data_IF_300399938773
#
_entry.id   IF_300399938773
#
_cell.length_a   1.000
_cell.length_b   1.000
_cell.length_c   1.000
_cell.angle_alpha   90.00
_cell.angle_beta   90.00
_cell.angle_gamma   90.00
#
_symmetry.space_group_name_H-M   'P 1'
#
loop_
_entity.id
_entity.type
_entity.pdbx_description
1 polymer ?
#
# COMPACT_ATOMS: atom_id res chain seq x y z
N UNK A 1 -6.36 1.86 0.70
CA UNK A 1 -8.05 0.64 0.86
C UNK A 1 -7.34 -0.37 1.30
N UNK A 2 -8.17 -1.07 1.93
CA UNK A 2 -7.81 -2.27 2.69
C UNK A 2 -9.14 -3.11 2.42
N UNK A 3 -9.18 -4.86 2.41
CA UNK A 3 -10.20 -5.69 2.29
C UNK A 3 -11.22 -5.52 3.81
N UNK A 4 -12.34 -6.08 3.81
CA UNK A 4 -13.07 -6.30 5.19
C UNK A 4 -14.05 -7.70 4.74
N UNK A 5 -14.30 -8.41 5.87
CA UNK A 5 -15.72 -9.39 5.35
C UNK A 5 -16.40 -8.92 6.41
N UNK A 6 -18.11 -9.21 5.70
CA UNK A 6 -19.22 -8.84 7.13
C UNK A 6 -19.88 -10.05 6.97
N UNK A 7 -20.20 -10.38 8.04
CA UNK A 7 -21.41 -11.05 8.29
C UNK A 7 -22.55 -10.81 8.01
N UNK A 8 -23.69 -11.05 7.15
CA UNK A 8 -24.81 -10.78 6.94
C UNK A 8 -25.78 -12.79 6.93
N UNK A 9 -26.46 -12.84 8.11
CA UNK A 9 -27.26 -14.20 8.41
C UNK A 9 -25.52 -15.48 8.60
N UNK A 10 -26.11 -16.09 7.49
CA UNK A 10 -25.06 -17.33 6.98
C UNK A 10 -24.06 -16.99 6.21
N UNK A 11 -24.20 -15.88 5.34
CA UNK A 11 -23.16 -15.55 4.61
C UNK A 11 -22.40 -14.59 4.62
N UNK A 12 -21.43 -14.88 4.19
CA UNK A 12 -19.71 -13.78 4.27
C UNK A 12 -19.57 -12.70 3.46
N UNK A 13 -19.73 -12.01 3.19
CA UNK A 13 -19.54 -10.51 1.86
C UNK A 13 -17.77 -10.19 1.90
N UNK A 14 -17.47 -9.85 1.10
CA UNK A 14 -16.10 -9.63 0.31
C UNK A 14 -16.38 -8.37 0.13
N UNK A 15 -15.63 -7.12 0.61
CA UNK A 15 -16.00 -5.54 0.75
C UNK A 15 -14.40 -4.89 0.42
N UNK A 16 -14.42 -4.07 -0.22
CA UNK A 16 -12.94 -3.16 -0.35
C UNK A 16 -13.45 -2.17 0.33
N UNK A 17 -12.72 -1.26 1.61
CA UNK A 17 -13.02 0.02 1.72
C UNK A 17 -11.80 0.76 1.69
N UNK A 18 -12.25 1.98 1.95
CA UNK A 18 -11.51 3.00 2.05
C UNK A 18 -11.82 3.90 3.34
N UNK A 19 -10.27 3.95 4.22
CA UNK A 19 -10.79 4.74 5.45
C UNK A 19 -10.50 6.57 4.89
N UNK A 20 -11.55 7.35 4.85
CA UNK A 20 -11.71 8.86 4.98
C UNK A 20 -11.56 9.41 6.32
N UNK A 21 -11.07 10.70 6.18
CA UNK A 21 -11.16 11.77 7.32
C UNK A 21 -11.79 12.75 6.47
N UNK A 22 -12.87 13.05 7.72
CA UNK A 22 -13.55 14.53 7.01
C UNK A 22 -13.05 15.16 8.58
N UNK A 23 -13.59 16.25 8.27
CA UNK A 23 -13.73 17.25 9.65
C UNK A 23 -15.17 17.72 9.58
N UNK A 24 -16.02 17.26 10.88
CA UNK A 24 -17.16 18.68 11.39
C UNK A 24 -17.06 18.81 12.60
N UNK A 25 -17.36 20.63 12.19
CA UNK A 25 -17.62 20.90 13.47
C UNK A 25 -16.26 21.48 13.83
N UNK A 26 -15.35 21.34 12.89
CA UNK A 26 -13.62 21.33 13.45
C UNK A 26 -12.93 20.40 13.96
N UNK A 27 -13.76 19.25 14.51
CA UNK A 27 -13.32 17.98 15.03
C UNK A 27 -12.74 17.09 14.01
N UNK A 28 -11.72 16.25 13.95
CA UNK A 28 -11.29 15.23 12.90
C UNK A 28 -12.01 13.92 13.20
N UNK A 29 -12.91 13.75 12.21
CA UNK A 29 -13.77 12.23 12.06
C UNK A 29 -13.08 11.41 11.26
N UNK A 30 -12.93 9.91 11.00
CA UNK A 30 -13.02 9.11 10.52
C UNK A 30 -14.04 8.29 10.17
N UNK A 31 -14.40 7.71 9.02
CA UNK A 31 -15.01 7.41 7.97
C UNK A 31 -14.69 6.23 7.47
N UNK A 32 -15.33 5.09 6.92
CA UNK A 32 -15.17 3.87 6.36
C UNK A 32 -15.88 4.09 5.04
N UNK A 33 -15.56 4.52 3.56
CA UNK A 33 -16.34 4.41 2.69
C UNK A 33 -16.21 3.22 1.78
N UNK A 34 -17.40 2.26 1.40
CA UNK A 34 -17.58 1.49 0.84
C UNK A 34 -16.64 1.21 -1.03
N UNK A 35 -16.13 1.33 -1.16
CA UNK A 35 -15.26 1.42 -2.33
C UNK A 35 -16.27 0.64 -3.24
N UNK A 36 -16.49 -1.23 -3.16
CA UNK A 36 -16.64 -2.02 -4.23
C UNK A 36 -16.94 -3.36 -3.03
N UNK A 37 -18.51 -4.01 -3.43
CA UNK A 37 -18.55 -5.05 -3.11
C UNK A 37 -18.45 -6.30 -3.79
N UNK A 38 -17.81 -7.73 -3.45
CA UNK A 38 -17.49 -8.36 -4.13
C UNK A 38 -18.36 -9.57 -4.18
N UNK A 39 -19.41 -9.58 -3.23
CA UNK A 39 -20.30 -10.50 -3.04
C UNK A 39 -19.65 -11.71 -1.49
N UNK A 40 -20.38 -12.51 -1.89
CA UNK A 40 -20.19 -13.99 -1.19
C UNK A 40 -18.87 -14.66 -1.47
N UNK A 41 -17.60 -14.71 -0.20
CA UNK A 41 -16.71 -14.93 -0.30
C UNK A 41 -16.71 -16.68 -0.55
N UNK A 42 -17.72 -17.27 -0.48
CA UNK A 42 -18.01 -18.78 -0.30
C UNK A 42 -18.12 -19.02 -2.06
N UNK A 43 -17.94 -17.90 -3.12
CA UNK A 43 -18.15 -17.85 -4.58
C UNK A 43 -16.20 -17.83 -5.07
N UNK A 44 -15.31 -17.61 -4.31
CA UNK A 44 -14.15 -17.54 -4.13
C UNK A 44 -13.21 -18.32 -3.30
N UNK A 45 -13.75 -18.98 -2.54
CA UNK A 45 -12.78 -19.79 -1.41
C UNK A 45 -12.04 -21.13 -1.65
N UNK A 46 -13.37 -21.87 -2.69
CA UNK A 46 -13.17 -23.23 -2.96
C UNK A 46 -13.02 -24.44 -1.88
N UNK A 47 -13.82 -23.91 -0.56
CA UNK A 47 -13.45 -24.42 1.03
C UNK A 47 -12.16 -24.28 1.03
N UNK A 48 -11.38 -23.30 1.07
CA UNK A 48 -10.19 -22.87 2.27
C UNK A 48 -10.45 -22.03 2.87
N UNK A 49 -10.54 -22.10 4.46
CA UNK A 49 -10.73 -21.62 5.27
C UNK A 49 -10.00 -20.65 5.63
N UNK A 50 -9.03 -20.09 4.90
CA UNK A 50 -7.59 -19.26 5.22
C UNK A 50 -7.63 -18.53 3.93
N UNK A 51 -8.62 -18.55 2.57
CA UNK A 51 -8.89 -17.62 1.48
C UNK A 51 -8.97 -16.14 1.81
N UNK A 52 -9.46 -15.63 3.11
CA UNK A 52 -9.68 -14.09 3.51
C UNK A 52 -8.13 -13.62 3.38
N UNK A 53 -7.91 -14.14 4.23
CA UNK A 53 -5.87 -14.03 4.71
C UNK A 53 -5.00 -13.87 3.91
N UNK A 54 -4.93 -15.13 2.84
CA UNK A 54 -4.16 -15.05 1.57
C UNK A 54 -4.81 -13.90 0.82
N UNK A 55 -5.88 -13.88 0.89
CA UNK A 55 -6.37 -12.54 -0.73
C UNK A 55 -6.29 -11.38 0.21
N UNK A 56 -6.24 -11.24 1.26
CA UNK A 56 -5.76 -9.99 2.27
C UNK A 56 -4.42 -9.44 1.85
N UNK A 57 -3.38 -10.72 2.72
CA UNK A 57 -1.78 -10.53 2.44
C UNK A 57 -1.26 -10.07 0.94
N UNK A 58 -2.43 -10.90 -0.12
CA UNK A 58 -1.73 -10.70 -1.65
C UNK A 58 -2.42 -9.26 -2.18
N UNK A 59 -3.28 -8.86 -1.56
CA UNK A 59 -4.00 -7.66 -1.74
C UNK A 59 -2.80 -6.52 -1.45
N UNK A 60 -2.33 -6.69 0.04
CA UNK A 60 -1.34 -5.62 0.54
C UNK A 60 0.39 -5.87 -0.37
N UNK A 61 0.15 -7.00 -0.77
CA UNK A 61 1.52 -7.28 -1.70
C UNK A 61 1.60 -6.80 -3.50
N UNK A 62 -0.10 -6.51 -3.97
CA UNK A 62 -0.08 -5.76 -4.82
C UNK A 62 -0.73 -7.10 -5.97
N UNK A 63 -1.07 -8.42 -5.35
CA UNK A 63 -1.57 -9.27 -6.08
C UNK A 63 -2.91 -9.33 -6.03
N UNK A 64 -3.92 -9.56 -6.97
CA UNK A 64 -4.88 -10.02 -7.39
C UNK A 64 -5.24 -11.50 -7.67
N UNK A 65 -5.41 -12.28 -6.49
CA UNK A 65 -6.23 -13.23 -6.37
C UNK A 65 -7.73 -13.36 -6.91
N UNK A 66 -8.49 -12.26 -7.19
CA UNK A 66 -9.53 -12.45 -7.72
C UNK A 66 -9.58 -11.11 -9.01
N UNK A 67 -10.09 -11.61 -9.86
CA UNK A 67 -9.89 -10.85 -11.26
C UNK A 67 -10.46 -9.44 -10.62
N UNK A 68 -11.85 -9.40 -10.04
CA UNK A 68 -12.24 -7.80 -10.26
C UNK A 68 -11.60 -7.12 -8.88
N UNK A 69 -10.30 -7.76 -8.36
CA UNK A 69 -9.60 -6.68 -7.41
C UNK A 69 -8.43 -6.05 -8.38
N UNK A 70 -8.29 -6.44 -9.87
CA UNK A 70 -7.01 -5.72 -10.43
C UNK A 70 -7.00 -4.56 -10.73
N UNK A 71 -8.22 -3.71 -11.02
CA UNK A 71 -8.52 -2.24 -10.86
C UNK A 71 -7.85 -1.36 -9.59
N UNK A 72 -8.05 -2.48 -8.36
CA UNK A 72 -7.75 -1.65 -7.71
C UNK A 72 -6.62 -2.19 -6.75
N UNK A 73 -5.54 -2.43 -7.47
CA UNK A 73 -4.00 -2.95 -7.25
C UNK A 73 -3.68 -1.52 -7.05
N UNK A 74 -2.71 -0.39 -6.63
CA UNK A 74 -1.88 0.65 -6.96
C UNK A 74 -0.86 -0.25 -7.14
N UNK A 75 -0.17 0.35 -8.16
CA UNK A 75 1.33 0.24 -8.54
C UNK A 75 2.12 0.25 -7.09
N UNK A 76 2.88 -0.91 -6.76
CA UNK A 76 3.38 -0.40 -5.43
C UNK A 76 4.55 0.39 -5.53
N UNK A 77 4.56 1.64 -4.90
CA UNK A 77 5.57 2.69 -5.44
C UNK A 77 6.85 1.84 -4.51
N UNK A 78 7.51 1.70 -5.36
CA UNK A 78 8.79 0.87 -5.14
C UNK A 78 9.52 1.78 -3.82
N UNK A 79 8.96 1.82 -2.46
CA UNK A 79 9.83 2.42 -1.32
C UNK A 79 11.14 2.20 -2.21
N UNK A 80 11.98 2.84 -2.41
CA UNK A 80 13.67 2.10 -2.55
C UNK A 80 14.05 2.21 -0.92
N UNK A 81 13.96 1.20 -0.37
CA UNK A 81 14.29 1.15 1.05
C UNK A 81 16.14 1.22 0.49
N UNK A 82 16.34 2.60 1.48
CA UNK A 82 18.35 2.91 1.89
C UNK A 82 18.31 1.52 2.69
N UNK A 83 19.14 0.79 2.63
CA UNK A 83 19.59 -0.05 3.62
C UNK A 83 20.68 0.91 4.29
N UNK A 84 20.56 0.55 5.57
CA UNK A 84 21.24 1.76 6.56
C UNK A 84 22.62 0.63 6.73
N UNK A 85 22.89 -0.37 5.81
CA UNK A 85 24.18 -0.83 6.81
C UNK A 85 25.17 -0.13 5.28
N UNK A 86 24.62 0.39 4.56
CA UNK A 86 25.34 1.84 3.57
C UNK A 86 25.76 2.98 4.45
N UNK A 87 25.00 2.86 5.55
CA UNK A 87 25.18 4.43 6.60
C UNK A 87 26.53 4.27 7.66
N UNK A 88 26.68 2.63 7.69
CA UNK A 88 27.40 2.47 9.04
C UNK A 88 28.78 2.69 8.63
N UNK A 89 28.94 2.98 7.07
CA UNK A 89 30.17 3.34 6.54
C UNK A 89 30.53 5.04 6.43
N UNK A 90 29.51 6.07 6.74
CA UNK A 90 29.44 7.50 6.98
C UNK A 90 29.30 8.12 8.30
N UNK A 91 30.35 8.40 8.70
CA UNK A 91 29.91 9.32 10.18
C UNK A 91 28.29 9.69 9.96
N UNK A 92 26.96 9.92 11.07
CA UNK A 92 26.29 10.48 11.24
C UNK A 92 26.23 11.64 10.78
N UNK A 93 27.10 12.76 10.82
CA UNK A 93 27.64 13.89 10.08
C UNK A 93 27.04 13.98 8.75
N UNK A 94 26.87 13.27 7.75
CA UNK A 94 26.91 12.88 6.56
C UNK A 94 25.54 12.17 5.62
N UNK A 95 24.68 12.23 6.85
CA UNK A 95 23.34 11.71 6.22
C UNK A 95 22.40 12.88 5.09
N UNK A 96 22.82 13.97 5.78
CA UNK A 96 22.01 14.72 4.59
C UNK A 96 22.69 14.88 3.21
N UNK A 97 24.03 14.83 3.70
CA UNK A 97 24.74 14.42 1.92
C UNK A 97 24.10 13.65 1.18
N UNK A 98 24.22 11.92 1.97
CA UNK A 98 23.30 10.89 1.39
C UNK A 98 21.95 11.14 0.80
N UNK A 99 21.05 11.67 1.71
CA UNK A 99 19.89 11.96 0.80
C UNK A 99 20.11 13.05 -0.12
N UNK A 100 20.78 14.02 -0.48
CA UNK A 100 20.25 14.88 -1.36
C UNK A 100 21.04 14.03 -2.39
N UNK A 101 22.54 13.63 -2.31
CA UNK A 101 23.04 12.87 -3.56
C UNK A 101 21.80 11.89 -3.97
N UNK A 102 21.32 10.70 -3.50
CA UNK A 102 20.04 9.92 -3.77
C UNK A 102 18.87 10.43 -4.88
N UNK A 103 19.08 11.78 -4.02
CA UNK A 103 17.37 12.74 -4.99
C UNK A 103 18.05 13.48 -6.06
N UNK A 104 19.61 13.90 -6.02
CA UNK A 104 19.90 14.34 -7.06
C UNK A 104 20.45 13.35 -8.26
N UNK A 105 20.90 11.60 -7.87
CA UNK A 105 20.70 10.74 -8.97
C UNK A 105 19.52 10.64 -9.29
N UNK A 106 18.42 10.51 -8.20
CA UNK A 106 16.73 10.29 -8.66
C UNK A 106 16.23 10.98 -9.87
N UNK A 107 16.69 12.64 -9.70
CA UNK A 107 16.19 13.56 -10.58
C UNK A 107 17.17 13.52 -11.89
N UNK A 108 18.31 12.63 -11.80
CA UNK A 108 19.05 12.52 -13.35
C UNK A 108 19.72 13.97 -12.90
N UNK A 109 20.54 14.49 -12.11
CA UNK A 109 20.66 16.17 -11.76
C UNK A 109 22.42 15.92 -11.82
N UNK A 110 22.84 14.70 -11.08
CA UNK A 110 23.87 14.35 -10.88
C UNK A 110 25.26 14.59 -11.76
N UNK A 111 25.05 15.10 -13.15
CA UNK A 111 25.90 14.81 -13.95
C UNK A 111 26.18 16.54 -14.86
N UNK A 112 25.94 17.67 -13.73
CA UNK A 112 26.38 19.02 -13.74
C UNK A 112 28.17 18.59 -13.88
N UNK A 113 28.41 18.06 -15.02
CA UNK A 113 29.85 18.99 -15.30
C UNK A 113 30.04 20.22 -15.73
N UNK A 114 30.65 20.90 -14.37
CA UNK A 114 31.40 22.18 -14.22
C UNK A 114 32.64 22.02 -14.91
N UNK A 115 32.12 22.21 -16.50
CA UNK A 115 33.68 22.76 -17.24
C UNK A 115 34.35 24.13 -16.91
N UNK A 116 35.30 23.84 -16.48
CA UNK A 116 36.02 24.55 -16.00
C UNK A 116 37.67 24.54 -16.88
#
# INVERSE_FOLDING_TARGET
MFLEKRKVGNNIYLMLIKNNVYFKNGVKKAKKDLVASFGNIANYDNGDPNFFEKLRDNFKKGIALIPELEKYIQPNETFNEISLEDLNQYSEKNVGYLILNNLFNLLGISQVKMCI
#
